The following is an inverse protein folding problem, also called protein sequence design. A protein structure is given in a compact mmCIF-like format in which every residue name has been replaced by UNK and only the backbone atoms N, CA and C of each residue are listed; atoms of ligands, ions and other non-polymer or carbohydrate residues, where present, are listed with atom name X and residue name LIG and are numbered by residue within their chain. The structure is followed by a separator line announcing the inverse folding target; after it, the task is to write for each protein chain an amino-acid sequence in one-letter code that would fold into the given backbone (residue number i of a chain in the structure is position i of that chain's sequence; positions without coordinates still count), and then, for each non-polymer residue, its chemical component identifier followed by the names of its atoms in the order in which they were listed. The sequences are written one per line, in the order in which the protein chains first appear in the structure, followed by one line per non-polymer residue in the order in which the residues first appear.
data_IF_116663950802
#
_entry.id   IF_116663950802
#
_cell.length_a   1.000
_cell.length_b   1.000
_cell.length_c   1.000
_cell.angle_alpha   90.00
_cell.angle_beta   90.00
_cell.angle_gamma   90.00
#
_symmetry.space_group_name_H-M   'P 1'
#
loop_
_entity.id
_entity.type
_entity.pdbx_description
1 polymer ?
#
# COMPACT_ATOMS: atom_id res chain seq x y z
N UNK A 1 -10.13 17.77 18.43
CA UNK A 1 -10.47 18.90 17.94
C UNK A 1 -11.99 18.46 17.06
N UNK A 2 -11.98 17.44 15.60
CA UNK A 2 -12.68 17.33 15.05
C UNK A 2 -14.18 16.66 15.29
N UNK A 3 -14.32 16.26 16.78
CA UNK A 3 -15.62 15.44 17.07
C UNK A 3 -16.05 16.90 17.75
N UNK A 4 -15.68 17.64 18.31
CA UNK A 4 -16.50 19.25 18.57
C UNK A 4 -17.16 19.55 17.56
N UNK A 5 -16.40 19.62 15.90
CA UNK A 5 -16.95 20.60 15.26
C UNK A 5 -17.41 19.30 13.69
N UNK A 6 -17.95 18.60 14.51
CA UNK A 6 -18.17 17.67 13.81
C UNK A 6 -19.25 18.51 12.54
N UNK A 7 -20.68 19.06 13.33
CA UNK A 7 -21.80 19.63 12.97
C UNK A 7 -21.25 20.37 11.90
N UNK A 8 -20.49 21.35 12.33
CA UNK A 8 -19.73 22.22 11.51
C UNK A 8 -19.32 22.11 10.30
N UNK A 9 -18.53 20.91 10.34
CA UNK A 9 -17.84 20.50 9.17
C UNK A 9 -19.13 19.77 8.23
N UNK A 10 -20.35 19.32 8.79
CA UNK A 10 -20.98 18.71 7.74
C UNK A 10 -21.63 19.33 7.40
N UNK A 11 -22.00 20.84 8.15
CA UNK A 11 -22.55 22.05 7.20
C UNK A 11 -21.82 22.81 6.05
N UNK A 12 -20.46 23.13 6.22
CA UNK A 12 -19.57 23.44 5.15
C UNK A 12 -19.14 22.06 4.07
N UNK A 13 -19.27 21.20 4.29
CA UNK A 13 -19.22 19.79 3.60
C UNK A 13 -20.66 19.53 2.59
N UNK A 14 -21.42 19.86 3.28
CA UNK A 14 -22.44 20.02 2.25
C UNK A 14 -22.97 21.15 1.07
N UNK A 15 -22.20 22.09 1.73
CA UNK A 15 -21.98 23.00 0.17
C UNK A 15 -21.06 22.73 -0.94
N UNK A 16 -20.45 21.99 -0.70
CA UNK A 16 -19.32 21.11 -1.84
C UNK A 16 -20.03 20.59 -3.04
N UNK A 17 -19.32 20.53 -3.99
CA UNK A 17 -20.27 19.75 -5.39
C UNK A 17 -20.13 18.04 -5.02
N UNK A 18 -20.67 17.23 -5.82
CA UNK A 18 -20.45 16.23 -5.89
C UNK A 18 -19.02 15.46 -6.06
N UNK A 19 -18.40 16.09 -7.32
CA UNK A 19 -17.26 15.61 -7.78
C UNK A 19 -16.14 16.63 -6.45
N UNK A 20 -15.90 17.31 -5.85
CA UNK A 20 -15.17 17.90 -4.97
C UNK A 20 -15.12 16.88 -4.11
N UNK A 21 -15.99 16.49 -3.25
CA UNK A 21 -16.42 15.33 -2.20
C UNK A 21 -15.45 14.13 -2.77
N UNK A 22 -16.01 13.62 -3.98
CA UNK A 22 -15.36 12.76 -4.41
C UNK A 22 -13.76 12.58 -4.52
N UNK A 23 -13.07 13.74 -5.02
CA UNK A 23 -11.62 14.15 -4.65
C UNK A 23 -11.10 14.05 -3.21
N UNK A 24 -11.93 14.99 -2.42
CA UNK A 24 -11.31 14.92 -0.94
C UNK A 24 -11.52 13.31 -0.77
N UNK A 25 -12.38 12.44 -1.05
CA UNK A 25 -12.54 11.38 -0.39
C UNK A 25 -11.28 9.94 -0.75
N UNK A 26 -11.29 10.14 -2.61
CA UNK A 26 -9.92 9.86 -2.92
C UNK A 26 -8.67 10.52 -2.38
N UNK A 27 -8.25 12.05 -1.95
CA UNK A 27 -7.30 12.26 -1.48
C UNK A 27 -6.82 11.93 0.05
N UNK A 28 -8.42 11.58 0.46
CA UNK A 28 -8.05 11.37 2.38
C UNK A 28 -8.44 9.98 2.16
N UNK A 29 -8.50 9.12 1.18
CA UNK A 29 -8.29 7.74 1.48
C UNK A 29 -10.08 7.22 2.32
N UNK A 30 -10.96 7.82 2.21
CA UNK A 30 -12.26 7.48 2.82
C UNK A 30 -13.09 6.50 1.88
N UNK A 31 -13.70 5.89 2.15
CA UNK A 31 -14.56 5.23 1.35
C UNK A 31 -15.17 5.22 0.03
N UNK A 32 -14.81 5.07 -1.06
CA UNK A 32 -14.60 5.78 -2.44
C UNK A 32 -15.99 5.20 -2.91
N UNK A 33 -16.68 4.17 -2.90
CA UNK A 33 -18.02 3.03 -3.25
C UNK A 33 -19.17 4.14 -2.80
N UNK A 34 -19.27 5.09 -2.03
CA UNK A 34 -20.38 6.03 -1.53
C UNK A 34 -21.08 6.44 -2.74
N UNK A 35 -22.03 6.55 -3.31
CA UNK A 35 -22.57 6.73 -4.15
C UNK A 35 -23.67 8.66 -3.69
N UNK A 36 -24.07 8.13 -2.19
CA UNK A 36 -24.82 9.52 -2.05
C UNK A 36 -23.85 10.08 -1.52
N UNK A 37 -24.62 11.84 -1.24
CA UNK A 37 -23.74 12.83 -1.15
C UNK A 37 -23.67 12.75 0.32
N UNK A 38 -24.42 12.36 1.04
CA UNK A 38 -24.65 12.55 2.66
C UNK A 38 -24.09 11.48 3.36
N UNK A 39 -23.88 10.13 2.79
CA UNK A 39 -23.08 8.86 3.15
C UNK A 39 -21.85 9.19 2.68
N UNK A 40 -21.59 10.27 2.16
CA UNK A 40 -19.92 10.46 1.56
C UNK A 40 -19.42 11.87 2.39
N UNK A 41 -20.21 12.51 2.92
CA UNK A 41 -20.24 13.52 4.13
C UNK A 41 -20.21 12.74 5.53
N UNK A 42 -21.13 11.81 5.75
CA UNK A 42 -20.32 11.30 7.02
C UNK A 42 -19.30 10.22 7.24
N UNK A 43 -19.18 9.86 5.82
CA UNK A 43 -17.76 9.05 6.04
C UNK A 43 -16.30 9.60 5.99
N UNK A 44 -16.35 10.99 5.16
CA UNK A 44 -15.37 12.17 5.81
C UNK A 44 -15.50 12.82 7.08
N UNK A 45 -16.58 13.04 7.62
CA UNK A 45 -16.60 13.04 9.00
C UNK A 45 -16.22 12.53 10.07
N UNK A 46 -16.73 11.32 9.88
CA UNK A 46 -16.15 9.65 10.64
C UNK A 46 -14.50 9.17 10.65
N UNK A 47 -14.04 9.29 9.52
CA UNK A 47 -12.59 9.54 9.20
C UNK A 47 -11.74 10.53 9.47
N UNK A 48 -12.37 11.79 10.00
CA UNK A 48 -11.27 13.09 10.56
C UNK A 48 -11.61 12.62 11.99
N UNK A 49 -12.93 11.90 12.58
CA UNK A 49 -13.29 12.23 13.95
C UNK A 49 -12.00 11.02 14.68
N UNK A 50 -11.73 10.15 13.90
CA UNK A 50 -10.87 9.01 14.41
C UNK A 50 -9.36 9.60 14.02
N UNK A 51 -9.27 10.05 13.05
CA UNK A 51 -7.82 11.00 12.51
C UNK A 51 -7.14 11.65 13.68
N UNK A 52 -8.27 12.06 14.66
CA UNK A 52 -8.19 13.28 15.53
C UNK A 52 -8.08 12.42 16.56
N UNK A 53 -8.31 11.20 17.01
CA UNK A 53 -7.99 10.37 18.16
C UNK A 53 -6.74 9.83 18.10
N UNK A 54 -5.74 9.84 16.94
CA UNK A 54 -4.37 8.93 16.58
C UNK A 54 -3.60 9.82 17.34
N UNK A 55 -2.74 9.80 18.06
CA UNK A 55 -1.42 10.30 18.64
C UNK A 55 -0.66 11.50 18.12
N UNK A 56 -0.21 12.51 17.86
CA UNK A 56 0.47 13.05 17.25
C UNK A 56 1.71 12.31 16.39
N UNK A 57 2.08 11.25 16.45
CA UNK A 57 3.30 10.48 16.42
C UNK A 57 2.96 9.34 16.80
N UNK A 58 2.87 8.54 15.74
CA UNK A 58 3.00 6.42 15.70
C UNK A 58 3.59 5.78 14.46
N UNK A 59 2.77 4.87 14.85
CA UNK A 59 3.44 3.60 13.68
C UNK A 59 2.59 3.06 12.94
N UNK A 60 2.72 3.20 11.27
CA UNK A 60 1.97 2.07 10.67
C UNK A 60 2.64 0.85 9.58
N UNK A 61 2.43 -0.01 10.46
CA UNK A 61 2.45 -1.28 9.04
C UNK A 61 1.92 -1.74 8.01
N UNK A 62 2.08 -1.51 6.81
CA UNK A 62 1.42 -2.18 5.83
C UNK A 62 2.34 -3.71 5.60
N UNK A 63 1.03 -4.48 5.25
CA UNK A 63 1.37 -6.34 5.15
C UNK A 63 0.54 -6.33 4.04
N UNK A 64 1.34 -7.32 3.05
CA UNK A 64 1.07 -7.68 1.97
C UNK A 64 1.26 -9.72 2.73
N UNK A 65 0.05 -9.96 2.44
CA UNK A 65 -0.23 -11.06 3.17
C UNK A 65 0.04 -12.40 1.89
N UNK A 66 1.21 -13.46 2.08
CA UNK A 66 1.43 -14.66 1.68
C UNK A 66 2.15 -15.60 2.29
N UNK A 67 1.65 -16.85 2.12
CA UNK A 67 3.00 -17.88 2.70
C UNK A 67 4.18 -17.53 1.91
N UNK A 68 4.21 -17.71 0.89
CA UNK A 68 5.75 -17.61 0.63
C UNK A 68 6.46 -16.50 0.08
N UNK A 69 5.92 -15.20 0.33
CA UNK A 69 5.67 -14.18 0.05
C UNK A 69 5.02 -12.91 0.62
N UNK A 70 5.31 -13.27 1.74
CA UNK A 70 5.33 -12.54 3.33
C UNK A 70 5.63 -11.22 3.00
N UNK A 71 5.04 -9.97 2.89
CA UNK A 71 6.22 -8.96 3.31
C UNK A 71 5.07 -7.20 3.88
N UNK A 72 6.31 -6.80 4.39
CA UNK A 72 5.62 -5.86 5.11
C UNK A 72 6.17 -4.54 5.36
N UNK A 73 5.87 -3.46 5.94
CA UNK A 73 6.79 -2.15 6.11
C UNK A 73 6.16 -1.48 6.66
N UNK A 74 7.41 -1.17 7.61
CA UNK A 74 6.98 -0.38 9.12
C UNK A 74 7.40 0.77 8.88
N UNK A 75 6.63 2.05 8.88
CA UNK A 75 7.02 3.69 8.99
C UNK A 75 6.35 4.22 10.27
N UNK A 76 7.44 4.94 10.69
CA UNK A 76 7.21 5.99 11.44
C UNK A 76 6.44 7.56 11.56
N UNK A 77 5.48 7.76 11.60
CA UNK A 77 4.77 8.84 11.29
C UNK A 77 6.03 10.35 11.62
N UNK A 78 6.44 11.07 10.92
CA UNK A 78 7.04 12.18 10.68
C UNK A 78 6.25 13.48 10.99
N UNK A 79 6.67 14.40 11.22
CA UNK A 79 5.88 15.95 10.81
C UNK A 79 6.19 16.16 8.84
N UNK A 80 7.10 15.98 8.32
CA UNK A 80 7.02 15.77 7.19
C UNK A 80 6.83 14.96 6.08
N UNK A 81 7.43 13.94 6.55
CA UNK A 81 7.46 12.07 6.08
C UNK A 81 7.52 11.58 6.67
N UNK A 82 6.91 10.07 6.20
CA UNK A 82 6.84 8.94 7.22
C UNK A 82 8.54 8.37 7.17
N UNK A 83 9.35 7.25 7.96
CA UNK A 83 10.35 7.01 7.76
C UNK A 83 10.42 5.85 8.11
N UNK A 84 11.22 5.10 7.20
CA UNK A 84 11.12 3.92 7.09
C UNK A 84 11.74 3.11 7.75
N UNK A 85 11.08 2.87 8.79
CA UNK A 85 12.13 1.22 9.70
C UNK A 85 12.19 -0.05 9.77
N UNK A 86 11.38 -0.10 8.79
CA UNK A 86 11.73 -1.75 8.29
C UNK A 86 10.78 -2.08 7.45
N UNK A 87 11.70 -2.61 6.58
CA UNK A 87 10.83 -3.34 5.09
C UNK A 87 11.41 -4.11 4.76
N UNK A 88 10.78 -5.46 4.68
CA UNK A 88 11.13 -6.89 5.02
C UNK A 88 9.96 -7.78 3.82
N UNK A 89 11.13 -9.21 3.58
CA UNK A 89 9.87 -10.09 2.68
C UNK A 89 10.36 -11.14 3.41
N UNK A 90 9.86 -12.61 3.29
CA UNK A 90 10.03 -13.78 3.60
C UNK A 90 9.19 -15.17 3.67
N UNK A 91 9.41 -16.35 3.15
CA UNK A 91 8.64 -16.88 3.39
C UNK A 91 8.48 -17.62 4.67
N UNK A 92 7.02 -17.39 4.98
CA UNK A 92 6.56 -17.93 6.19
C UNK A 92 6.89 -19.00 6.83
N UNK A 93 6.55 -20.18 6.18
CA UNK A 93 7.07 -21.73 6.13
C UNK A 93 8.69 -21.53 6.82
N UNK A 94 9.74 -21.33 5.39
CA UNK A 94 11.14 -21.24 5.87
C UNK A 94 11.52 -20.40 7.50
N UNK A 95 10.72 -19.57 7.39
CA UNK A 95 11.00 -18.82 8.51
C UNK A 95 9.97 -19.42 10.03
N UNK A 96 9.53 -19.89 10.03
CA UNK A 96 8.67 -20.36 11.58
C UNK A 96 8.56 -22.02 11.91
N UNK A 97 8.90 -22.85 10.76
CA UNK A 97 8.95 -24.33 10.14
C UNK A 97 9.38 -25.07 11.76
N UNK A 98 10.51 -24.09 12.30
CA UNK A 98 11.57 -25.08 12.78
C UNK A 98 10.64 -24.88 14.41
N UNK A 99 10.03 -23.86 14.42
CA UNK A 99 9.62 -23.83 16.01
C UNK A 99 8.05 -24.56 16.31
N UNK A 100 7.42 -24.82 15.03
CA UNK A 100 6.21 -25.78 14.64
C UNK A 100 5.99 -27.17 14.75
N UNK A 101 5.56 -28.21 16.23
CA UNK A 101 5.29 -29.23 16.28
C UNK A 101 3.79 -29.74 16.29
N UNK A 102 3.98 -30.59 15.08
CA UNK A 102 2.57 -30.92 14.90
C UNK A 102 2.04 -32.11 16.13
N UNK A 103 0.64 -32.40 16.43
CA UNK A 103 -0.44 -33.15 17.26
C UNK A 103 -0.23 -34.78 16.51
N UNK A 104 -0.53 -34.88 15.41
CA UNK A 104 -0.80 -36.05 14.42
C UNK A 104 0.37 -36.55 13.94
N UNK A 105 0.95 -37.60 14.36
CA UNK A 105 2.97 -37.81 14.37
C UNK A 105 2.90 -38.82 12.89
N UNK A 106 2.06 -37.70 11.71
CA UNK A 106 2.62 -38.33 10.71
C UNK A 106 3.74 -37.95 9.87
N UNK A 107 4.48 -38.58 9.33
CA UNK A 107 5.98 -38.46 8.95
C UNK A 107 5.96 -37.21 8.30
N UNK A 108 6.67 -37.00 9.03
CA UNK A 108 6.53 -34.91 8.93
C UNK A 108 7.35 -34.60 7.51
N UNK A 109 6.31 -34.35 6.69
CA UNK A 109 7.15 -33.80 5.54
C UNK A 109 6.64 -32.15 5.82
N UNK A 110 7.89 -31.51 5.77
CA UNK A 110 8.21 -30.00 6.00
C UNK A 110 7.49 -29.03 4.73
N UNK A 111 7.78 -30.08 3.73
CA UNK A 111 7.14 -28.95 2.50
C UNK A 111 5.76 -29.26 2.08
N UNK A 112 5.25 -30.35 2.90
CA UNK A 112 3.40 -30.56 2.76
C UNK A 112 2.70 -30.20 3.67
N UNK A 113 3.17 -29.91 4.95
CA UNK A 113 2.16 -29.52 6.10
C UNK A 113 0.89 -28.98 5.53
N UNK A 114 0.59 -28.57 4.87
CA UNK A 114 -0.72 -28.04 4.44
C UNK A 114 -1.60 -28.76 3.47
N UNK A 115 -1.19 -29.99 3.25
CA UNK A 115 -1.60 -30.73 2.38
C UNK A 115 -1.91 -32.48 2.86
N UNK A 116 -1.10 -32.54 4.29
CA UNK A 116 -1.03 -33.65 4.99
C UNK A 116 -2.48 -34.29 5.35
N UNK A 117 -3.09 -33.44 6.76
CA UNK A 117 -3.92 -33.18 7.52
C UNK A 117 -4.56 -31.92 8.25
N UNK A 118 -5.68 -32.49 7.94
CA UNK A 118 -6.72 -31.06 8.00
C UNK A 118 -6.71 -30.53 9.72
N UNK A 119 -6.10 -30.64 10.71
CA UNK A 119 -5.55 -30.66 11.82
C UNK A 119 -4.44 -29.82 12.59
N UNK A 120 -3.65 -30.39 11.61
CA UNK A 120 -2.47 -30.23 11.85
C UNK A 120 -1.83 -28.46 10.62
N UNK A 121 -2.50 -29.08 9.47
CA UNK A 121 -2.91 -27.42 8.82
C UNK A 121 -3.11 -26.88 9.00
N UNK A 122 -4.60 -26.54 9.62
CA UNK A 122 -5.36 -24.96 10.50
C UNK A 122 -4.24 -24.90 11.56
N UNK A 123 -4.22 -26.09 12.38
CA UNK A 123 -3.05 -25.44 13.66
C UNK A 123 -1.84 -24.63 13.21
N UNK A 124 -0.97 -24.89 11.85
CA UNK A 124 0.09 -24.52 12.10
C UNK A 124 -0.42 -23.24 11.28
N UNK A 125 -0.77 -22.63 10.48
CA UNK A 125 -1.69 -21.28 9.97
C UNK A 125 -2.08 -20.36 11.28
N UNK A 126 -2.85 -20.89 12.99
CA UNK A 126 -2.77 -20.93 13.53
C UNK A 126 -1.81 -19.89 14.30
N UNK A 127 -0.63 -20.86 14.60
CA UNK A 127 0.68 -20.78 14.84
C UNK A 127 1.69 -19.36 13.64
N UNK A 128 1.59 -19.59 12.65
CA UNK A 128 1.69 -18.65 11.48
C UNK A 128 1.50 -17.14 11.76
N UNK A 129 0.38 -17.07 12.20
CA UNK A 129 -0.87 -15.71 12.53
C UNK A 129 -0.32 -15.42 13.73
N UNK A 130 -0.68 -16.61 15.05
CA UNK A 130 0.17 -15.91 16.25
C UNK A 130 1.66 -15.25 16.51
N UNK A 131 2.26 -15.78 15.01
CA UNK A 131 3.74 -15.68 14.79
C UNK A 131 4.06 -14.19 14.04
N UNK A 132 3.13 -14.16 13.51
CA UNK A 132 3.11 -12.56 12.77
C UNK A 132 2.70 -11.23 13.85
N UNK A 133 1.78 -11.94 14.81
CA UNK A 133 1.16 -11.09 15.56
C UNK A 133 2.09 -10.52 16.36
N UNK A 134 2.97 -11.50 17.03
CA UNK A 134 3.75 -11.10 17.86
C UNK A 134 5.20 -11.29 18.10
N UNK A 135 5.48 -11.22 16.75
CA UNK A 135 6.84 -10.84 16.04
C UNK A 135 6.96 -9.68 15.19
N UNK A 136 5.95 -9.51 14.49
CA UNK A 136 5.89 -8.26 13.31
C UNK A 136 5.21 -7.50 14.05
N UNK A 137 3.73 -7.58 14.17
CA UNK A 137 2.70 -6.43 14.44
C UNK A 137 2.69 -5.52 16.00
N UNK A 138 2.84 -6.66 16.64
CA UNK A 138 3.23 -6.06 18.43
C UNK A 138 4.38 -7.00 19.34
N UNK A 139 5.54 -6.59 18.34
CA UNK A 139 6.93 -7.18 19.01
C UNK A 139 7.23 -6.75 20.38
N UNK A 140 7.88 -7.33 21.38
CA UNK A 140 7.63 -7.14 22.38
C UNK A 140 8.84 -5.64 22.33
N UNK A 141 9.41 -5.84 21.65
CA UNK A 141 10.89 -4.82 22.22
C UNK A 141 10.07 -3.54 21.21
N UNK A 142 9.63 -2.96 20.53
CA UNK A 142 9.30 -2.19 19.95
C UNK A 142 7.90 -1.09 20.31
N UNK A 143 7.79 0.08 19.60
CA UNK A 143 6.57 0.64 19.92
C UNK A 143 5.45 -0.23 19.11
N UNK A 144 4.04 -0.36 19.65
CA UNK A 144 2.90 -0.91 18.94
C UNK A 144 2.24 0.31 18.13
N UNK A 145 2.61 -0.49 16.76
CA UNK A 145 1.77 -0.12 15.31
C UNK A 145 0.76 0.82 16.11
N UNK A 146 -0.12 1.92 15.68
CA UNK A 146 -1.45 3.10 15.86
C UNK A 146 -2.22 2.34 14.74
N UNK A 147 -1.51 1.66 13.63
CA UNK A 147 -2.15 1.36 12.55
C UNK A 147 -1.96 0.55 11.81
N UNK A 148 -2.72 -0.83 11.91
CA UNK A 148 -1.97 -2.18 10.55
C UNK A 148 -2.91 -2.02 9.55
N UNK A 149 -1.80 -2.04 8.11
CA UNK A 149 -2.99 -2.09 6.87
C UNK A 149 -2.66 -3.32 6.14
N UNK A 150 -3.65 -4.07 5.88
CA UNK A 150 -3.79 -5.46 5.50
C UNK A 150 -4.22 -5.59 4.31
N UNK A 151 -3.47 -5.87 3.40
CA UNK A 151 -4.24 -5.93 1.62
C UNK A 151 -5.46 -7.56 1.95
N UNK A 152 -6.51 -7.04 1.98
CA UNK A 152 -7.00 -7.98 1.67
C UNK A 152 -7.41 -8.81 0.24
N UNK A 153 -7.01 -9.94 0.17
CA UNK A 153 -6.86 -11.22 -0.30
C UNK A 153 -8.15 -11.10 -0.89
N UNK A 154 -7.83 -11.00 -2.61
CA UNK A 154 -9.18 -11.45 -3.64
C UNK A 154 -9.35 -13.00 -4.20
N UNK A 155 -10.54 -13.77 -3.17
CA UNK A 155 -10.47 -14.70 -3.62
C UNK A 155 -10.97 -15.12 -4.98
N UNK A 156 -10.49 -14.70 -5.82
CA UNK A 156 -10.66 -15.26 -7.30
C UNK A 156 -9.77 -15.81 -8.18
N UNK A 157 -9.95 -17.43 -8.33
CA UNK A 157 -9.89 -18.09 -8.99
C UNK A 157 -10.52 -18.33 -10.61
N UNK A 158 -10.24 -17.56 -11.52
CA UNK A 158 -10.45 -16.83 -12.94
C UNK A 158 -10.25 -18.15 -13.65
N UNK A 159 -11.04 -19.30 -13.07
CA UNK A 159 -9.89 -20.62 -14.28
C UNK A 159 -8.27 -21.43 -13.98
N UNK A 160 -7.79 -20.75 -12.81
CA UNK A 160 -6.56 -21.47 -12.02
C UNK A 160 -7.27 -22.34 -10.94
N UNK A 161 -7.00 -23.57 -11.32
CA UNK A 161 -7.45 -24.37 -10.11
C UNK A 161 -6.11 -24.57 -9.39
N UNK A 162 -5.08 -24.36 -9.65
CA UNK A 162 -3.20 -24.59 -9.30
C UNK A 162 -3.46 -23.41 -8.41
N UNK A 163 -3.62 -22.34 -8.45
CA UNK A 163 -3.30 -21.32 -7.56
C UNK A 163 -4.28 -21.21 -6.61
N UNK A 164 -5.90 -22.30 -6.51
CA UNK A 164 -7.02 -21.64 -5.76
C UNK A 164 -6.25 -22.29 -3.87
N UNK A 165 -5.83 -23.53 -4.43
CA UNK A 165 -5.24 -23.41 -2.64
C UNK A 165 -4.23 -22.95 -1.89
N UNK A 166 -3.40 -21.88 -2.77
CA UNK A 166 -2.51 -20.61 -2.20
C UNK A 166 -3.25 -19.69 -2.19
N UNK A 167 -4.39 -19.51 -2.66
CA UNK A 167 -5.13 -18.26 -2.35
C UNK A 167 -5.94 -18.48 -1.46
N UNK A 168 -6.62 -19.67 -0.83
CA UNK A 168 -7.74 -20.46 0.07
C UNK A 168 -6.83 -20.08 0.94
N UNK A 169 -5.89 -20.77 1.17
CA UNK A 169 -4.40 -20.98 3.05
C UNK A 169 -4.22 -19.50 2.83
N UNK A 170 -4.04 -18.31 1.90
CA UNK A 170 -3.66 -17.23 2.19
C UNK A 170 -5.04 -16.28 3.09
N UNK A 171 -6.19 -16.44 2.45
CA UNK A 171 -7.48 -16.14 2.72
C UNK A 171 -7.79 -16.14 4.23
N UNK A 172 -7.39 -17.73 4.34
CA UNK A 172 -7.38 -18.43 5.90
C UNK A 172 -6.58 -17.50 6.82
N UNK A 173 -5.32 -17.85 6.43
CA UNK A 173 -4.65 -16.89 7.03
C UNK A 173 -4.59 -15.35 7.70
N UNK A 174 -5.26 -14.52 6.45
CA UNK A 174 -5.55 -13.27 6.95
C UNK A 174 -6.97 -12.98 7.76
N UNK A 175 -7.84 -13.71 8.01
CA UNK A 175 -8.86 -14.30 8.31
C UNK A 175 -8.34 -14.74 10.10
N UNK A 176 -7.28 -15.32 10.30
CA UNK A 176 -6.86 -15.57 11.82
C UNK A 176 -6.13 -14.47 11.99
N UNK A 177 -5.21 -13.81 11.29
CA UNK A 177 -4.56 -12.76 11.81
C UNK A 177 -5.34 -11.46 12.22
N UNK A 178 -6.87 -11.44 11.36
CA UNK A 178 -7.83 -10.57 12.25
C UNK A 178 -8.04 -10.93 13.48
N UNK A 179 -8.52 -12.41 13.94
CA UNK A 179 -8.85 -12.99 14.77
C UNK A 179 -7.64 -12.71 15.94
N UNK A 180 -6.98 -13.09 15.81
CA UNK A 180 -5.81 -12.76 16.40
C UNK A 180 -5.22 -11.31 17.41
N UNK A 181 -5.13 -10.34 16.09
CA UNK A 181 -5.00 -9.51 16.45
C UNK A 181 -5.97 -8.74 17.77
N UNK A 182 -7.41 -8.73 16.83
CA UNK A 182 -8.96 -8.91 18.15
C UNK A 182 -8.36 -9.43 19.39
N UNK A 183 -8.17 -10.91 19.65
CA UNK A 183 -7.45 -11.36 20.95
C UNK A 183 -6.64 -10.72 21.69
N UNK A 184 -5.61 -10.49 20.99
CA UNK A 184 -4.23 -9.78 21.60
C UNK A 184 -5.02 -8.08 21.99
N UNK A 185 -5.58 -7.52 21.29
CA UNK A 185 -6.02 -5.95 21.52
C UNK A 185 -7.28 -6.02 22.89
N UNK A 186 -7.73 -7.11 22.79
CA UNK A 186 -8.58 -7.55 24.31
C UNK A 186 -8.25 -8.04 25.42
N UNK A 187 -7.24 -8.99 25.01
CA UNK A 187 -6.62 -9.25 26.07
C UNK A 187 -5.01 -8.35 26.91
N UNK A 188 -4.51 -7.54 26.13
CA UNK A 188 -3.63 -6.64 26.29
C UNK A 188 -4.34 -5.21 26.80
N UNK A 189 -5.75 -5.00 26.62
CA UNK A 189 -6.44 -3.86 27.33
C UNK A 189 -6.10 -4.26 28.77
N UNK A 190 -6.32 -5.79 28.88
CA UNK A 190 -6.22 -5.73 30.32
C UNK A 190 -4.91 -5.48 31.28
N UNK A 191 -3.72 -4.98 30.44
CA UNK A 191 -2.35 -4.75 30.51
C UNK A 191 -1.94 -3.37 30.06
N UNK A 192 -2.83 -2.69 29.69
CA UNK A 192 -3.13 -1.40 28.79
C UNK A 192 -1.62 -1.37 28.24
N UNK A 193 -1.23 -2.62 27.60
CA UNK A 193 -0.14 -2.59 26.37
C UNK A 193 -0.47 -1.82 24.87
N UNK A 194 -1.50 -2.37 24.55
CA UNK A 194 -1.87 -2.69 23.26
C UNK A 194 -3.00 -1.62 23.04
N UNK A 195 -3.63 -0.77 24.12
CA UNK A 195 -5.25 -0.11 23.84
C UNK A 195 -4.58 1.08 22.63
N UNK A 196 -5.52 1.05 21.69
CA UNK A 196 -5.80 1.94 20.49
C UNK A 196 -4.99 1.45 19.38
N UNK A 197 -4.15 0.30 19.37
CA UNK A 197 -3.86 0.12 17.91
C UNK A 197 -5.62 -0.20 16.69
N UNK A 198 -5.35 -0.05 15.60
CA UNK A 198 -6.69 -0.45 14.61
C UNK A 198 -6.04 -1.20 13.19
N UNK A 199 -6.59 -2.67 13.17
CA UNK A 199 -6.25 -3.08 12.12
C UNK A 199 -7.32 -3.02 10.96
N UNK A 200 -6.90 -2.00 9.72
CA UNK A 200 -7.94 -1.40 8.82
C UNK A 200 -7.26 -2.73 7.43
N UNK A 201 -8.57 -3.37 7.06
CA UNK A 201 -8.57 -4.06 5.50
C UNK A 201 -8.19 -3.06 4.24
N UNK A 202 -7.27 -2.83 2.99
CA UNK A 202 -7.29 -2.31 2.15
C UNK A 202 -7.63 -2.99 1.00
N UNK A 203 -8.03 -2.95 -0.03
CA UNK A 203 -7.88 -3.13 -1.61
C UNK A 203 -6.75 -2.79 -2.47
N UNK A 204 -5.59 -3.51 -3.13
CA UNK A 204 -4.93 -3.34 -3.48
C UNK A 204 -5.12 -2.03 -4.91
N UNK A 205 -6.27 -2.26 -5.18
CA UNK A 205 -7.36 -1.63 -6.49
C UNK A 205 -7.34 0.13 -5.95
N UNK A 206 -7.51 0.38 -4.45
CA UNK A 206 -8.20 1.61 -3.74
C UNK A 206 -5.95 2.17 -3.78
N UNK A 207 -5.36 1.42 -3.12
CA UNK A 207 -3.85 1.96 -3.27
C UNK A 207 -3.43 2.34 -4.74
N UNK A 208 -3.76 1.44 -5.42
CA UNK A 208 -2.88 1.23 -7.05
C UNK A 208 -4.04 2.66 -7.84
N UNK A 209 -4.96 3.07 -7.49
CA UNK A 209 -5.88 4.59 -8.06
C UNK A 209 -5.63 5.42 -6.91
N UNK A 210 -5.05 5.42 -5.91
CA UNK A 210 -4.30 6.63 -4.83
C UNK A 210 -3.32 7.00 -5.72
N UNK A 211 -2.40 6.08 -5.82
CA UNK A 211 -0.84 6.14 -6.64
C UNK A 211 -1.02 6.19 -8.17
N UNK A 212 -1.84 5.43 -8.83
CA UNK A 212 -1.45 5.59 -10.24
C UNK A 212 -2.31 6.32 -11.28
N UNK A 213 -3.49 4.97 -10.63
CA UNK A 213 -4.77 4.85 -12.02
C UNK A 213 -5.52 6.33 -12.27
N UNK A 214 -5.69 6.97 -11.37
CA UNK A 214 -6.62 8.36 -11.26
C UNK A 214 -5.60 9.80 -12.23
N UNK A 215 -4.05 9.39 -12.40
CA UNK A 215 -3.11 10.24 -12.82
C UNK A 215 -3.08 9.80 -14.16
N UNK A 216 -3.36 8.32 -14.27
CA UNK A 216 -3.03 7.84 -15.78
C UNK A 216 -4.54 7.39 -16.88
N UNK A 217 -5.60 7.46 -15.96
CA UNK A 217 -6.86 7.80 -16.53
C UNK A 217 -7.01 9.12 -17.54
N UNK A 218 -6.40 10.01 -16.65
CA UNK A 218 -6.47 11.78 -17.19
C UNK A 218 -5.04 11.66 -18.54
N UNK A 219 -4.23 10.38 -18.54
CA UNK A 219 -3.17 11.15 -19.80
C UNK A 219 -3.60 9.87 -20.94
N UNK A 220 -4.28 8.80 -20.44
CA UNK A 220 -4.94 7.67 -21.53
C UNK A 220 -5.61 7.73 -22.63
N UNK A 221 -6.34 8.57 -22.75
CA UNK A 221 -8.21 9.45 -22.63
C UNK A 221 -9.01 8.25 -22.29
N UNK A 222 -8.65 8.26 -20.48
CA UNK A 222 -9.68 7.10 -20.11
C UNK A 222 -9.41 5.79 -20.56
N UNK A 223 -8.17 4.84 -20.79
CA UNK A 223 -7.92 3.36 -21.89
C UNK A 223 -7.45 2.37 -20.59
N UNK A 224 -9.39 2.49 -19.77
CA UNK A 224 -8.67 1.19 -18.40
C UNK A 224 -8.11 0.00 -18.80
N UNK A 225 -8.18 -0.50 -19.95
CA UNK A 225 -7.47 -1.67 -20.21
C UNK A 225 -6.09 -1.18 -20.45
N UNK A 226 -5.79 -0.05 -20.67
CA UNK A 226 -4.14 0.01 -20.43
C UNK A 226 -3.40 0.16 -19.16
N UNK A 227 -4.33 0.62 -18.20
CA UNK A 227 -4.21 1.06 -16.68
C UNK A 227 -4.09 -0.55 -16.37
N UNK A 228 -4.86 -1.38 -16.71
CA UNK A 228 -5.50 -2.80 -15.77
C UNK A 228 -4.10 -3.59 -16.33
N UNK A 229 -3.52 -3.73 -17.30
CA UNK A 229 -2.21 -4.32 -17.68
C UNK A 229 -1.28 -3.68 -17.12
N UNK A 230 -1.03 -2.99 -16.87
CA UNK A 230 0.48 -2.29 -16.59
C UNK A 230 0.68 -1.83 -15.30
N UNK A 231 -0.68 -1.92 -14.11
CA UNK A 231 -0.43 -0.95 -12.96
C UNK A 231 0.65 -1.29 -12.30
N UNK A 232 0.93 -2.95 -12.04
CA UNK A 232 1.84 -3.79 -11.43
C UNK A 232 3.09 -3.26 -11.78
N UNK A 233 3.54 -3.15 -13.29
CA UNK A 233 4.56 -2.84 -13.18
C UNK A 233 5.01 -1.41 -13.22
N UNK A 234 3.75 -0.53 -13.28
CA UNK A 234 4.08 1.34 -13.29
C UNK A 234 4.29 1.50 -11.18
N UNK A 235 3.41 0.74 -10.63
CA UNK A 235 3.70 0.24 -9.07
C UNK A 235 5.53 -0.02 -8.70
N UNK A 236 5.83 -0.86 -9.36
CA UNK A 236 6.86 -1.31 -9.10
C UNK A 236 8.08 -0.02 -9.73
N UNK A 237 8.23 0.40 -11.44
CA UNK A 237 8.85 1.62 -11.50
C UNK A 237 8.48 2.59 -10.71
N UNK A 238 7.76 3.37 -10.25
CA UNK A 238 7.39 4.46 -9.32
C UNK A 238 8.14 4.32 -7.93
N UNK A 239 7.98 3.19 -7.27
CA UNK A 239 8.73 2.76 -6.07
C UNK A 239 10.49 2.70 -6.52
N UNK A 240 11.17 2.26 -7.78
CA UNK A 240 12.33 2.82 -8.15
C UNK A 240 13.00 3.85 -8.44
N UNK A 241 11.81 4.77 -9.16
CA UNK A 241 12.38 6.02 -9.33
C UNK A 241 12.24 6.75 -8.00
N UNK A 242 11.03 6.62 -6.66
CA UNK A 242 11.44 6.86 -5.51
C UNK A 242 12.72 6.74 -4.78
N UNK A 243 13.14 5.39 -4.95
CA UNK A 243 14.44 4.88 -4.48
C UNK A 243 15.79 5.66 -5.26
N UNK A 244 16.02 5.77 -6.28
CA UNK A 244 16.95 6.13 -7.00
C UNK A 244 16.47 7.55 -6.86
N UNK A 245 16.06 8.74 -6.47
CA UNK A 245 16.06 9.82 -5.86
C UNK A 245 16.65 9.99 -4.58
N UNK A 246 16.01 9.07 -3.63
CA UNK A 246 16.50 8.92 -2.92
C UNK A 246 18.20 8.62 -2.10
N UNK A 247 18.75 7.46 -3.40
CA UNK A 247 19.72 7.07 -3.20
C UNK A 247 20.81 7.89 -4.35
N UNK A 248 20.29 9.04 -5.05
CA UNK A 248 21.58 9.69 -5.83
C UNK A 248 21.38 10.76 -5.23
N UNK A 249 21.19 11.34 -4.09
CA UNK A 249 20.93 12.28 -3.27
C UNK A 249 20.70 13.51 -4.53
N UNK A 250 19.89 13.75 -5.17
CA UNK A 250 20.17 14.87 -6.34
C UNK A 250 19.48 15.99 -5.59
N UNK A 251 20.45 17.04 -5.55
CA UNK A 251 20.56 18.28 -5.13
C UNK A 251 20.01 18.99 -3.99
N UNK A 252 20.67 19.74 -3.39
CA UNK A 252 20.24 20.15 -1.92
C UNK A 252 19.49 21.55 -1.88
N UNK A 253 18.94 21.59 -3.28
CA UNK A 253 18.28 22.68 -3.61
C UNK A 253 16.72 22.91 -3.92
N UNK A 254 16.40 21.05 -4.28
CA UNK A 254 14.81 21.11 -4.43
C UNK A 254 14.24 19.30 -3.87
N UNK A 255 15.42 19.21 -2.86
CA UNK A 255 15.60 17.58 -2.76
C UNK A 255 14.30 17.13 -1.71
N UNK A 256 13.21 17.90 -1.13
CA UNK A 256 12.71 17.63 -0.22
C UNK A 256 10.79 17.17 -0.78
N UNK A 257 10.69 17.16 -2.11
CA UNK A 257 9.16 16.91 -2.51
C UNK A 257 9.41 15.63 -3.51
N UNK A 258 10.69 14.73 -3.72
CA UNK A 258 10.59 13.82 -4.95
C UNK A 258 10.44 12.48 -4.53
N UNK A 259 10.06 12.13 -3.39
CA UNK A 259 9.69 11.11 -2.59
C UNK A 259 9.13 10.85 -1.83
N UNK A 260 8.28 10.29 -1.28
CA UNK A 260 7.25 10.19 -0.21
C UNK A 260 7.75 10.24 1.00
N UNK A 261 8.86 9.40 1.63
CA UNK A 261 9.85 8.67 2.62
C UNK A 261 10.67 9.15 2.74
N UNK A 262 11.56 8.90 4.44
CA UNK A 262 12.78 8.90 4.49
C UNK A 262 13.10 7.42 5.33
N UNK A 263 14.29 6.66 5.09
CA UNK A 263 15.13 6.10 5.87
C UNK A 263 15.61 5.94 7.10
N UNK A 264 15.20 4.90 8.07
CA UNK A 264 16.05 4.87 9.61
C UNK A 264 17.53 4.83 9.17
N UNK A 265 18.50 5.80 9.84
CA UNK A 265 19.55 5.64 9.64
C UNK A 265 20.18 4.42 10.22
N UNK A 266 20.02 3.31 10.59
CA UNK A 266 20.21 2.02 11.00
C UNK A 266 19.68 1.21 10.02
N UNK A 267 19.36 1.55 9.00
CA UNK A 267 18.64 0.87 7.65
C UNK A 267 19.77 0.54 6.85
N UNK A 268 20.94 -0.38 7.33
CA UNK A 268 22.46 -0.44 7.27
C UNK A 268 22.88 -0.08 5.67
N UNK A 269 24.01 0.72 5.97
CA UNK A 269 24.89 0.94 4.74
C UNK A 269 23.94 1.16 3.42
N UNK A 270 23.35 1.91 3.05
CA UNK A 270 22.81 2.84 2.15
C UNK A 270 23.45 3.82 1.45
N UNK A 271 24.83 4.07 2.51
CA UNK A 271 26.53 4.62 2.15
C UNK A 271 27.00 4.09 1.40
N UNK A 272 27.29 2.24 1.97
CA UNK A 272 28.33 2.09 1.09
C UNK A 272 28.12 1.24 -0.32
N UNK A 273 26.51 1.25 -0.20
CA UNK A 273 26.05 1.07 -1.85
C UNK A 273 26.09 2.64 -3.19
N UNK A 274 25.71 3.86 -2.26
CA UNK A 274 25.64 4.67 -3.01
C UNK A 274 27.27 4.92 -3.21
N UNK A 275 27.98 4.79 -2.53
CA UNK A 275 29.49 4.95 -2.78
C UNK A 275 30.30 3.98 -3.85
N UNK A 276 29.70 3.06 -4.32
CA UNK A 276 30.00 1.66 -5.31
C UNK A 276 30.03 2.42 -6.78
N UNK A 277 29.68 4.23 -7.19
CA UNK A 277 29.48 4.50 -8.60
C UNK A 277 29.12 3.99 -9.41
N UNK A 278 27.96 2.47 -9.33
CA UNK A 278 26.88 2.09 -10.08
C UNK A 278 25.78 3.13 -10.12
N UNK A 279 25.60 4.03 -10.39
CA UNK A 279 24.44 4.71 -9.78
C UNK A 279 22.92 4.47 -11.05
N UNK A 280 23.28 3.10 -11.50
CA UNK A 280 21.66 2.80 -12.68
C UNK A 280 21.69 1.16 -11.88
N UNK A 281 20.62 1.83 -11.06
CA UNK A 281 19.79 0.42 -11.19
C UNK A 281 19.39 -0.45 -12.86
N UNK A 282 19.81 -0.95 -13.41
CA UNK A 282 19.77 -1.57 -14.55
C UNK A 282 18.67 -2.44 -14.42
N UNK A 283 17.49 -2.39 -15.16
CA UNK A 283 16.28 -2.96 -15.40
C UNK A 283 16.73 -4.04 -14.90
N UNK A 284 17.65 -5.21 -15.38
CA UNK A 284 17.71 -6.97 -15.31
C UNK A 284 18.21 -6.72 -13.73
N UNK A 285 18.83 -6.17 -12.74
CA UNK A 285 18.98 -6.18 -11.77
C UNK A 285 18.80 -5.90 -10.25
N UNK A 286 17.26 -4.98 -11.10
CA UNK A 286 16.65 -4.21 -9.84
C UNK A 286 15.91 -4.85 -8.71
N UNK A 287 15.42 -5.96 -8.83
CA UNK A 287 14.84 -6.81 -7.84
C UNK A 287 15.92 -7.40 -6.64
N UNK A 288 17.31 -8.32 -7.24
CA UNK A 288 18.29 -8.34 -5.82
C UNK A 288 18.72 -7.20 -5.90
N UNK A 289 19.08 -6.50 -6.38
CA UNK A 289 19.50 -4.79 -5.49
C UNK A 289 18.52 -4.61 -4.17
N UNK A 290 17.58 -4.47 -4.90
CA UNK A 290 16.80 -4.54 -3.55
C UNK A 290 16.81 -4.95 -2.36
N UNK A 291 16.64 -6.50 -2.74
CA UNK A 291 16.50 -7.26 -1.69
C UNK A 291 18.15 -7.03 -1.23
N UNK A 292 19.41 -6.95 -1.67
CA UNK A 292 20.21 -6.48 -1.36
C UNK A 292 20.35 -5.24 -0.17
N UNK A 293 19.96 -3.92 -0.72
CA UNK A 293 19.66 -2.75 0.05
C UNK A 293 18.86 -3.20 1.42
N UNK A 294 17.82 -4.11 1.39
CA UNK A 294 17.10 -4.24 2.41
C UNK A 294 17.77 -5.56 3.15
N UNK A 295 18.76 -5.97 3.09
CA UNK A 295 19.36 -6.96 3.64
C UNK A 295 18.43 -8.29 3.90
N UNK A 296 17.66 -8.63 3.25
CA UNK A 296 16.61 -9.53 2.86
C UNK A 296 17.21 -11.00 3.14
N UNK A 297 17.20 -12.01 3.85
CA UNK A 297 18.13 -13.13 3.83
C UNK A 297 17.84 -13.68 2.63
N UNK A 298 18.22 -14.47 1.52
CA UNK A 298 18.42 -15.04 0.23
C UNK A 298 17.63 -16.62 1.11
N UNK A 299 18.26 -16.93 2.35
CA UNK A 299 17.54 -18.08 2.43
C UNK A 299 16.39 -18.48 2.81
N UNK A 300 15.40 -17.46 3.44
CA UNK A 300 14.26 -16.99 3.63
C UNK A 300 13.08 -16.52 2.30
N UNK A 301 14.43 -16.36 1.53
CA UNK A 301 12.78 -15.99 0.24
C UNK A 301 12.80 -17.89 -0.32
N UNK A 302 11.51 -18.15 -1.13
CA UNK A 302 11.44 -18.75 -2.29
C UNK A 302 11.83 -18.26 -3.92
N UNK A 303 11.45 -16.46 -3.65
CA UNK A 303 11.02 -16.53 -5.46
C UNK A 303 11.91 -14.84 -5.49
N UNK A 304 12.37 -13.98 -6.01
CA UNK A 304 13.08 -12.89 -6.36
C UNK A 304 12.02 -12.01 -6.52
N UNK A 305 10.65 -12.05 -6.73
CA UNK A 305 9.96 -11.12 -7.41
C UNK A 305 9.59 -10.05 -5.91
N UNK A 306 9.55 -8.98 -6.28
CA UNK A 306 9.77 -8.13 -5.51
C UNK A 306 8.24 -7.12 -5.03
N UNK A 307 7.23 -7.37 -5.69
CA UNK A 307 6.17 -6.83 -6.14
C UNK A 307 5.16 -6.64 -4.94
N UNK A 308 5.43 -7.66 -3.96
CA UNK A 308 4.81 -7.89 -2.46
C UNK A 308 5.95 -6.98 -1.79
N UNK A 309 6.75 -6.73 -2.16
CA UNK A 309 7.36 -5.65 -1.39
C UNK A 309 6.88 -4.12 -1.29
N UNK A 310 6.98 -3.92 -2.45
CA UNK A 310 6.66 -2.58 -3.34
C UNK A 310 5.20 -2.39 -2.66
N UNK A 311 4.07 -3.52 -3.07
CA UNK A 311 2.56 -3.26 -2.32
C UNK A 311 2.67 -2.95 -1.33
N UNK A 312 3.20 -3.88 -0.03
CA UNK A 312 3.17 -3.70 1.51
C UNK A 312 3.67 -1.93 1.56
N UNK A 313 5.39 -1.66 1.09
CA UNK A 313 5.21 -0.18 1.16
C UNK A 313 4.33 0.75 0.56
N UNK A 314 3.53 0.53 -0.55
CA UNK A 314 2.71 1.25 -1.22
C UNK A 314 1.34 1.54 -0.26
N UNK A 315 1.16 0.40 0.76
CA UNK A 315 -0.01 0.44 1.31
C UNK A 315 0.37 1.08 2.44
N UNK A 316 1.37 1.05 3.34
CA UNK A 316 1.99 2.13 4.51
C UNK A 316 2.05 3.55 3.92
N UNK A 317 2.32 3.98 2.97
CA UNK A 317 2.62 5.05 2.31
C UNK A 317 1.44 6.09 2.11
N UNK A 318 0.28 5.31 1.75
CA UNK A 318 -0.79 5.64 1.26
C UNK A 318 -1.77 5.89 2.24
N UNK A 319 -1.73 4.97 3.18
CA UNK A 319 -2.05 5.44 4.93
C UNK A 319 -1.67 6.43 5.33
N UNK A 320 -0.20 6.58 5.52
CA UNK A 320 0.47 8.03 5.91
C UNK A 320 0.21 9.24 5.00
N UNK A 321 0.02 9.50 4.08
CA UNK A 321 -0.41 10.69 3.12
C UNK A 321 -1.78 10.21 3.45
N UNK A 322 -2.71 9.61 3.56
CA UNK A 322 -4.10 9.91 3.63
C UNK A 322 -4.30 10.09 5.43
N UNK A 323 -3.63 10.02 6.56
CA UNK A 323 -3.56 10.72 7.37
C UNK A 323 -2.72 12.21 7.51
N UNK A 324 -1.35 12.82 6.97
CA UNK A 324 -1.30 13.75 6.66
C UNK A 324 -2.42 14.96 6.31
N UNK A 325 -2.72 14.05 4.95
CA UNK A 325 -4.15 15.05 3.98
C UNK A 325 -5.62 15.46 4.78
N UNK A 326 -5.83 14.10 5.76
CA UNK A 326 -6.64 14.42 6.91
C UNK A 326 -6.53 15.73 7.45
N UNK A 327 -5.11 15.53 8.08
CA UNK A 327 -5.01 16.62 9.40
C UNK A 327 -5.36 18.08 8.52
N UNK A 328 -4.52 18.26 7.37
CA UNK A 328 -4.55 19.48 6.42
C UNK A 328 -6.07 19.43 5.61
N UNK A 329 -6.88 18.59 6.24
CA UNK A 329 -8.46 19.13 5.66
C UNK A 329 -9.24 19.43 6.88
N UNK A 330 -8.82 19.12 7.99
CA UNK A 330 -9.28 19.54 9.27
C UNK A 330 -8.87 21.20 9.55
N UNK A 331 -7.35 21.24 9.17
CA UNK A 331 -7.28 22.46 9.04
C UNK A 331 -8.23 23.77 8.27
N UNK A 332 -8.23 23.03 6.67
CA UNK A 332 -9.09 23.61 5.70
C UNK A 332 -10.61 24.35 6.57
N UNK A 333 -10.99 23.18 6.96
CA UNK A 333 -12.25 23.01 6.97
C UNK A 333 -12.30 23.87 8.50
N UNK A 334 -11.94 24.00 9.14
CA UNK A 334 -11.60 25.00 10.48
C UNK A 334 -11.74 26.41 9.81
N UNK A 335 -10.72 26.85 9.12
CA UNK A 335 -10.85 27.95 8.61
C UNK A 335 -12.06 28.78 7.72
N UNK A 336 -12.79 27.14 6.94
CA UNK A 336 -14.07 27.74 6.29
C UNK A 336 -14.96 27.29 7.45
N UNK A 337 -15.07 27.52 8.64
CA UNK A 337 -15.95 27.39 9.72
C UNK A 337 -15.81 28.79 10.13
N UNK A 338 -14.98 29.74 9.83
CA UNK A 338 -14.16 31.16 10.64
C UNK A 338 -14.83 32.58 9.19
N UNK A 339 -14.82 31.61 8.06
CA UNK A 339 -15.09 32.35 6.40
C UNK A 339 -15.70 31.70 5.74
N UNK A 340 -17.16 31.71 6.11
CA UNK A 340 -18.44 30.74 5.92
C UNK A 340 -18.14 31.13 4.36
N UNK A 341 -18.16 32.21 3.42
CA UNK A 341 -17.81 32.78 2.52
C UNK A 341 -16.72 32.17 1.69
N UNK A 342 -15.37 32.19 1.89
CA UNK A 342 -14.94 31.71 1.15
C UNK A 342 -14.62 30.22 1.22
N UNK A 343 -15.32 29.68 2.07
CA UNK A 343 -15.40 27.77 2.04
C UNK A 343 -15.06 27.22 0.78
N UNK A 344 -15.67 27.43 0.04
CA UNK A 344 -15.68 26.53 -1.34
C UNK A 344 -14.34 26.89 -1.86
N UNK A 345 -13.42 28.15 -2.13
CA UNK A 345 -12.43 28.43 -2.38
C UNK A 345 -11.54 27.58 -1.93
N UNK A 346 -11.62 28.10 -0.41
CA UNK A 346 -10.27 27.28 0.42
C UNK A 346 -10.51 25.52 0.40
N UNK A 347 -11.52 24.93 0.28
CA UNK A 347 -11.68 23.74 -0.29
C UNK A 347 -11.20 22.97 -1.70
N UNK A 348 -11.33 23.88 -2.52
CA UNK A 348 -11.13 23.76 -4.13
C UNK A 348 -9.31 23.87 -4.17
N UNK A 349 -9.08 25.01 -3.86
CA UNK A 349 -7.56 25.07 -2.98
C UNK A 349 -6.64 24.30 -2.72
N UNK A 350 -7.25 23.42 -1.68
CA UNK A 350 -6.62 22.26 -0.68
C UNK A 350 -6.64 20.63 -1.71
N UNK A 351 -7.78 21.00 -2.56
CA UNK A 351 -7.83 20.01 -3.40
C UNK A 351 -6.69 19.64 -4.89
N UNK A 352 -6.42 21.10 -5.27
CA UNK A 352 -5.71 21.11 -6.24
C UNK A 352 -4.79 21.02 -5.71
N UNK A 353 -4.39 21.70 -4.77
CA UNK A 353 -2.75 21.51 -3.97
C UNK A 353 -2.25 20.28 -3.37
N UNK A 354 -3.11 19.09 -3.12
CA UNK A 354 -2.85 17.85 -3.25
C UNK A 354 -2.90 17.17 -3.92
N UNK A 355 -3.23 17.43 -5.21
CA UNK A 355 -2.83 16.82 -6.61
C UNK A 355 -1.79 17.27 -6.99
N UNK A 356 -1.17 18.82 -7.11
CA UNK A 356 -0.18 19.11 -7.45
C UNK A 356 1.21 18.33 -6.57
N UNK A 357 0.84 18.06 -5.40
CA UNK A 357 2.13 17.52 -4.29
C UNK A 357 2.47 16.15 -4.97
N UNK A 358 1.08 15.21 -5.77
CA UNK A 358 0.95 14.27 -5.60
C UNK A 358 2.28 14.06 -7.00
N UNK A 359 1.25 15.02 -7.77
CA UNK A 359 2.14 15.11 -9.58
C UNK A 359 3.17 14.93 -9.47
N UNK A 360 4.16 15.96 -8.52
CA UNK A 360 5.45 16.05 -8.35
C UNK A 360 6.16 14.83 -8.24
N UNK A 361 5.60 13.57 -7.66
CA UNK A 361 6.11 12.50 -7.18
C UNK A 361 6.20 11.48 -8.64
N UNK A 362 5.53 12.01 -9.65
CA UNK A 362 5.10 10.84 -10.41
C UNK A 362 5.70 11.43 -12.04
N UNK A 363 6.34 12.87 -11.83
CA UNK A 363 7.11 13.56 -12.69
C UNK A 363 8.06 12.65 -14.12
N UNK A 364 8.52 11.91 -13.65
CA UNK A 364 9.62 11.10 -14.39
C UNK A 364 9.10 9.91 -14.99
N UNK A 365 8.01 9.08 -14.18
CA UNK A 365 7.11 7.80 -14.59
C UNK A 365 5.89 8.52 -15.49
N UNK A 366 5.20 9.48 -15.42
CA UNK A 366 4.33 10.49 -16.22
C UNK A 366 4.64 10.51 -18.05
N UNK A 367 5.91 10.92 -18.07
CA UNK A 367 7.20 10.80 -19.41
C UNK A 367 7.31 9.34 -19.76
N UNK A 368 7.60 8.60 -19.09
CA UNK A 368 7.66 7.22 -19.89
C UNK A 368 6.17 6.63 -19.92
N UNK A 369 5.04 6.82 -19.25
CA UNK A 369 3.97 6.23 -19.64
C UNK A 369 3.71 6.93 -20.97
N UNK A 370 3.67 8.26 -21.04
CA UNK A 370 2.80 8.95 -22.39
C UNK A 370 4.41 7.96 -23.59
N UNK A 371 5.24 8.05 -23.40
CA UNK A 371 6.35 7.24 -24.59
C UNK A 371 5.05 5.67 -24.41
N UNK A 372 5.30 4.80 -23.48
CA UNK A 372 4.23 3.76 -23.91
C UNK A 372 3.00 3.82 -24.20
N UNK A 373 2.01 4.59 -23.45
CA UNK A 373 0.46 4.76 -24.06
C UNK A 373 0.88 4.74 -25.92
N UNK A 374 1.69 5.53 -26.44
CA UNK A 374 2.02 6.63 -27.90
C UNK A 374 2.51 4.99 -28.95
N UNK A 375 3.34 4.30 -28.26
CA UNK A 375 3.65 2.91 -28.94
C UNK A 375 2.84 2.32 -28.76
N UNK A 376 2.09 2.05 -27.67
CA UNK A 376 0.93 1.10 -27.99
C UNK A 376 -0.08 1.61 -29.13
N UNK A 377 -0.88 2.52 -28.74
CA UNK A 377 -1.90 3.09 -29.89
C UNK A 377 -0.61 2.84 -31.12
N UNK A 378 0.51 3.21 -31.48
CA UNK A 378 0.84 2.64 -32.71
C UNK A 378 0.99 1.50 -33.48
N UNK A 379 0.92 0.63 -32.35
CA UNK A 379 0.56 -0.85 -32.85
C UNK A 379 -0.63 -1.05 -33.20
N UNK A 380 -1.26 -0.34 -32.43
CA UNK A 380 -3.27 -1.41 -32.91
C UNK A 380 -3.00 -0.62 -34.47
N UNK A 381 -2.73 0.82 -34.50
CA UNK A 381 -3.47 1.52 -35.90
C UNK A 381 -2.35 0.14 -37.05
N UNK A 382 -0.76 0.08 -36.89
CA UNK A 382 -0.51 -0.98 -38.09
C UNK A 382 -1.42 -2.40 -37.99
N UNK A 383 -1.74 -2.91 -36.35
CA UNK A 383 -2.82 -4.17 -37.10
C UNK A 383 -3.89 -3.70 -37.66
N UNK A 384 -4.25 -2.35 -37.77
CA UNK A 384 -5.83 -2.14 -38.31
C UNK A 384 -5.23 -1.82 -40.07
N UNK A 385 -4.33 -1.11 -40.03
CA UNK A 385 -3.61 -0.89 -41.30
C UNK A 385 -3.06 -2.45 -42.39
N UNK A 386 -2.59 -3.29 -42.22
CA UNK A 386 -2.55 -4.73 -42.58
C UNK A 386 -4.35 -5.26 -43.48
N UNK A 387 -4.10 -5.38 -44.18
CA UNK A 387 -5.17 -5.57 -44.93
C UNK A 387 -5.41 -6.99 -45.08
N UNK A 388 -6.57 -7.49 -45.32
CA UNK A 388 -7.52 -9.10 -45.13
C UNK A 388 -6.53 -8.89 -46.88
N UNK A 389 -5.09 -9.45 -47.09
CA UNK A 389 -4.13 -10.02 -48.53
C UNK A 389 -4.54 -11.14 -48.17
N UNK A 390 -5.26 -12.16 -47.25
CA UNK A 390 -5.31 -13.41 -47.50
C UNK A 390 -6.47 -13.86 -47.58
N UNK A 391 -7.10 -13.67 -48.34
CA UNK A 391 -8.21 -15.20 -49.16
C UNK A 391 -8.67 -14.65 -50.20
N UNK A 392 -7.91 -15.29 -51.17
CA UNK A 392 -8.28 -15.18 -52.60
C UNK A 392 -7.22 -16.04 -53.38
N UNK A 393 -7.32 -17.19 -52.65
CA UNK A 393 -6.81 -18.51 -53.74
C UNK A 393 -7.19 -19.51 -52.93
N UNK A 394 -8.26 -20.29 -53.83
CA UNK A 394 -8.64 -20.90 -55.17
C UNK A 394 -9.99 -21.19 -55.50
N UNK A 395 -10.77 -21.39 -56.49
CA UNK A 395 -11.78 -21.58 -56.86
C UNK A 395 -11.25 -22.69 -58.04
#
# INVERSE_FOLDING_TARGET
MASNNASLYSKVLSKCTNDILKRIVITCGFKATIAKKDERINSIISGLILTSSLPPKFDIIGVDIGLKNFAYCKLEMGPTKPKIMEWNKFDLHKKYIEGYEPILNSKYDRDNILSENLVDSTRYLSYLSNKIITEIIFPRSLTVPAIAVIEHQRTRSVGQSSTLPNVMNNFLLENMLYASFYTYQREGKQTNAVTGSLMNPVYSQSMAYFWINRFVEELTDNNKKFIVKHSKSMRTKLVYHWLNRAFLNDDKTAANRSYPFSFDAEVPKLDSLINSKKPYISHANKPNMLLQILQIDECNVTNFKIDDLVDSLLHALSYASYHHNKIKLINVLTKCVKQEEKAKELILEYVEERKEDQLVLYEDLIEEMKEQAGREKKKKDKKKKKPEEKLTVAS
#
